data_IF_127072546340
#
_entry.id   IF_127072546340
#
_cell.length_a   1.000
_cell.length_b   1.000
_cell.length_c   1.000
_cell.angle_alpha   90.00
_cell.angle_beta   90.00
_cell.angle_gamma   90.00
#
_symmetry.space_group_name_H-M   'P 1'
#
loop_
_entity.id
_entity.type
_entity.pdbx_description
1 polymer ?
#
# COMPACT_ATOMS: atom_id res chain seq x y z
N UNK A 1 -62.86 42.69 3.22
CA UNK A 1 -62.22 42.05 4.21
C UNK A 1 -61.54 40.46 4.01
N UNK A 2 -62.41 39.43 3.91
CA UNK A 2 -62.30 38.56 4.24
C UNK A 2 -61.69 37.80 3.23
N UNK A 3 -61.89 38.33 1.67
CA UNK A 3 -61.52 37.97 0.45
C UNK A 3 -60.34 38.22 -0.04
N UNK A 4 -59.72 39.72 0.81
CA UNK A 4 -58.63 40.03 0.79
C UNK A 4 -57.46 39.37 1.83
N UNK A 5 -57.78 38.63 2.41
CA UNK A 5 -57.07 38.00 4.12
C UNK A 5 -56.83 36.65 3.19
N UNK A 6 -57.73 35.64 2.54
CA UNK A 6 -58.02 34.64 2.02
C UNK A 6 -56.90 35.10 0.58
N UNK A 7 -57.01 35.78 0.22
CA UNK A 7 -55.79 36.36 -1.35
C UNK A 7 -54.28 36.25 -0.88
N UNK A 8 -54.14 37.01 0.30
CA UNK A 8 -52.98 37.00 1.14
C UNK A 8 -52.46 35.65 2.07
N UNK A 9 -53.21 34.64 2.42
CA UNK A 9 -52.87 33.66 2.91
C UNK A 9 -52.44 32.96 1.81
N UNK A 10 -53.21 32.63 0.47
CA UNK A 10 -52.49 32.03 -0.68
C UNK A 10 -51.04 32.22 -1.14
N UNK A 11 -51.04 33.87 -0.96
CA UNK A 11 -49.64 34.37 -1.58
C UNK A 11 -48.80 33.63 -1.02
N UNK A 12 -48.78 33.76 0.55
CA UNK A 12 -47.86 33.50 1.47
C UNK A 12 -47.58 31.98 1.65
N UNK A 13 -48.42 31.02 0.75
CA UNK A 13 -48.29 29.59 0.92
C UNK A 13 -47.52 29.17 -0.18
N UNK A 14 -47.92 29.83 -1.11
CA UNK A 14 -46.95 30.03 -2.69
C UNK A 14 -45.32 30.57 -1.97
N UNK A 15 -45.16 31.22 -1.49
CA UNK A 15 -43.67 31.26 -0.95
C UNK A 15 -42.91 30.73 -0.10
N UNK A 16 -44.32 29.73 0.32
CA UNK A 16 -43.42 28.88 1.14
C UNK A 16 -43.19 27.79 0.86
N UNK A 17 -43.59 27.34 -0.52
CA UNK A 17 -43.13 26.34 -0.73
C UNK A 17 -42.15 26.41 -2.28
N UNK A 18 -41.81 27.74 -2.24
CA UNK A 18 -40.32 27.93 -2.93
C UNK A 18 -39.13 28.04 -1.96
N UNK A 19 -39.17 27.82 -0.71
CA UNK A 19 -38.44 28.43 0.62
C UNK A 19 -37.91 26.84 1.08
N UNK A 20 -38.24 25.88 0.07
CA UNK A 20 -37.39 23.98 0.06
C UNK A 20 -36.29 24.48 -1.05
N UNK A 21 -35.23 25.38 -0.87
CA UNK A 21 -34.14 25.31 -1.57
C UNK A 21 -33.82 23.82 -1.45
N UNK A 22 -33.78 22.68 -2.88
CA UNK A 22 -32.78 22.46 -3.19
C UNK A 22 -31.71 22.94 -3.37
N UNK A 23 -30.85 22.62 -2.33
CA UNK A 23 -29.04 22.94 -2.54
C UNK A 23 -28.97 21.76 -2.81
N UNK A 24 -29.26 22.07 -4.62
CA UNK A 24 -28.28 21.77 -5.63
C UNK A 24 -27.27 22.02 -5.53
N UNK A 25 -26.15 20.90 -5.11
CA UNK A 25 -24.60 21.16 -5.14
C UNK A 25 -24.15 21.62 -6.39
N UNK A 26 -23.55 22.95 -6.57
CA UNK A 26 -23.19 23.48 -7.77
C UNK A 26 -22.66 22.31 -8.72
N UNK A 27 -22.70 22.12 -9.60
CA UNK A 27 -22.22 21.20 -10.88
C UNK A 27 -20.52 21.19 -10.80
N UNK A 28 -20.54 21.81 -10.35
CA UNK A 28 -18.27 22.38 -9.92
C UNK A 28 -18.02 21.20 -8.90
N UNK A 29 -18.38 21.49 -7.42
CA UNK A 29 -18.10 20.82 -6.69
C UNK A 29 -17.82 19.48 -6.75
N UNK A 30 -16.02 18.89 -6.28
CA UNK A 30 -15.67 17.35 -6.17
C UNK A 30 -15.72 17.45 -4.83
N UNK A 31 -16.07 16.44 -4.21
CA UNK A 31 -15.86 15.26 -3.18
C UNK A 31 -14.84 14.29 -3.64
N UNK A 32 -14.04 13.87 -2.67
CA UNK A 32 -13.63 12.59 -3.01
C UNK A 32 -13.43 11.92 -1.36
N UNK A 33 -13.63 10.34 -1.49
CA UNK A 33 -13.91 9.82 -0.05
C UNK A 33 -12.54 9.05 -0.34
N UNK A 34 -12.46 9.09 0.90
CA UNK A 34 -11.07 8.14 1.60
C UNK A 34 -11.39 6.82 2.79
N UNK A 35 -11.25 5.93 1.99
CA UNK A 35 -11.66 4.78 3.16
C UNK A 35 -10.35 4.09 3.70
N UNK A 36 -10.22 3.69 4.77
CA UNK A 36 -8.81 3.16 5.42
C UNK A 36 -8.94 2.32 6.53
N UNK A 37 -7.87 1.53 7.23
CA UNK A 37 -8.20 1.16 8.48
C UNK A 37 -8.04 2.55 9.64
N UNK A 38 -8.04 1.93 10.98
CA UNK A 38 -7.52 3.21 12.12
C UNK A 38 -6.20 2.75 11.87
N UNK A 39 -5.61 4.28 12.83
CA UNK A 39 -4.50 4.41 13.29
C UNK A 39 -4.03 3.04 13.49
N UNK A 40 -4.61 2.50 14.42
CA UNK A 40 -3.40 1.78 15.55
C UNK A 40 -3.81 -0.01 13.79
N UNK A 41 -4.17 0.12 13.10
CA UNK A 41 -4.22 -1.09 12.55
C UNK A 41 -3.63 -0.64 11.50
N UNK A 42 -3.56 0.74 10.56
CA UNK A 42 -3.34 0.82 9.34
C UNK A 42 -2.46 1.93 9.61
N UNK A 43 -1.65 2.94 10.46
CA UNK A 43 -1.15 4.13 10.70
C UNK A 43 -0.77 4.90 8.97
N UNK A 44 0.25 4.10 8.70
CA UNK A 44 0.27 4.77 7.17
C UNK A 44 -0.54 5.12 6.21
N UNK A 45 -1.17 4.25 5.37
CA UNK A 45 -2.62 4.62 5.24
C UNK A 45 -3.60 5.47 5.54
N UNK A 46 -3.98 5.74 6.94
CA UNK A 46 -4.33 6.71 7.42
C UNK A 46 -4.03 7.96 7.32
N UNK A 47 -2.43 8.30 7.52
CA UNK A 47 -1.73 9.62 7.57
C UNK A 47 -1.41 9.98 5.94
N UNK A 48 -1.44 8.97 5.34
CA UNK A 48 -1.86 9.16 3.76
C UNK A 48 -2.66 9.86 3.56
N UNK A 49 -4.05 9.31 3.85
CA UNK A 49 -5.60 9.90 3.81
C UNK A 49 -5.53 11.52 4.16
N UNK A 50 -4.85 11.35 5.40
CA UNK A 50 -4.89 12.85 6.25
C UNK A 50 -4.11 13.73 5.44
N UNK A 51 -2.76 13.75 4.86
CA UNK A 51 -1.96 14.06 3.69
C UNK A 51 -2.83 14.70 3.04
N UNK A 52 -3.74 14.55 2.53
CA UNK A 52 -4.17 14.61 1.03
C UNK A 52 -5.50 15.01 1.49
N UNK A 53 -5.80 15.34 2.61
CA UNK A 53 -7.32 15.92 3.36
C UNK A 53 -6.64 17.04 3.48
N UNK A 54 -5.32 17.35 4.64
CA UNK A 54 -4.58 18.15 4.94
C UNK A 54 -4.07 19.60 3.61
N UNK A 55 -3.89 18.62 2.31
CA UNK A 55 -3.78 19.68 0.99
C UNK A 55 -4.96 20.25 0.71
N UNK A 56 -5.75 19.60 0.63
CA UNK A 56 -7.70 19.81 -0.62
C UNK A 56 -8.65 20.41 0.59
N UNK A 57 -8.60 20.51 1.63
CA UNK A 57 -9.57 20.60 2.69
C UNK A 57 -10.46 19.35 3.19
N UNK A 58 -11.44 19.78 4.54
CA UNK A 58 -12.09 18.46 4.49
C UNK A 58 -13.67 18.87 3.61
N UNK A 59 -13.68 19.96 3.42
CA UNK A 59 -15.08 20.23 2.41
C UNK A 59 -14.60 19.42 1.25
N UNK A 60 -13.62 19.16 0.51
CA UNK A 60 -13.91 18.32 -0.55
C UNK A 60 -13.74 16.91 -0.06
N UNK A 61 -12.57 16.55 0.46
CA UNK A 61 -11.87 14.91 1.11
C UNK A 61 -12.87 14.66 2.47
N UNK A 62 -13.17 13.61 1.92
CA UNK A 62 -14.23 12.58 2.72
C UNK A 62 -13.54 11.96 3.32
N UNK A 63 -13.14 11.20 4.61
CA UNK A 63 -12.56 10.20 5.45
C UNK A 63 -13.48 9.54 6.09
N UNK A 64 -13.13 7.77 5.85
CA UNK A 64 -14.19 7.17 6.86
C UNK A 64 -13.21 6.09 7.21
N UNK A 65 -13.55 5.46 8.02
CA UNK A 65 -12.74 4.32 8.88
C UNK A 65 -13.76 3.05 8.91
N UNK A 66 -13.59 2.07 8.28
CA UNK A 66 -13.25 0.62 8.51
C UNK A 66 -13.48 0.43 9.72
N UNK A 67 -14.38 -1.10 10.17
CA UNK A 67 -13.99 -1.38 11.64
C UNK A 67 -12.51 -2.22 11.53
N UNK A 68 -12.00 -2.53 12.59
CA UNK A 68 -10.87 -2.97 12.86
C UNK A 68 -11.17 -5.07 12.51
N UNK A 69 -12.26 -5.02 12.87
CA UNK A 69 -12.76 -6.13 13.10
C UNK A 69 -13.12 -6.72 11.60
N UNK A 70 -13.40 -6.18 10.99
CA UNK A 70 -13.31 -6.24 9.21
C UNK A 70 -14.35 -7.66 8.49
N UNK A 71 -13.14 -8.49 8.87
CA UNK A 71 -13.79 -10.13 8.35
C UNK A 71 -14.97 -10.54 9.70
N UNK A 72 -15.34 -9.30 10.64
CA UNK A 72 -16.54 -10.09 11.56
C UNK A 72 -17.46 -9.37 11.00
N UNK A 73 -17.66 -8.08 10.77
CA UNK A 73 -18.14 -6.92 10.45
C UNK A 73 -18.48 -6.27 9.25
N UNK A 74 -18.29 -7.53 8.25
CA UNK A 74 -18.41 -7.55 6.70
C UNK A 74 -19.60 -6.16 6.44
N UNK A 75 -20.52 -6.14 6.58
CA UNK A 75 -22.15 -5.30 6.29
C UNK A 75 -21.92 -4.42 6.68
N UNK A 76 -21.17 -3.77 7.90
CA UNK A 76 -20.17 -2.43 8.33
C UNK A 76 -19.37 -1.75 7.72
N UNK A 77 -18.13 -2.52 7.19
CA UNK A 77 -17.58 -2.27 6.12
C UNK A 77 -18.14 -1.55 4.65
N UNK A 78 -18.87 -2.58 4.59
CA UNK A 78 -19.59 -2.00 3.30
C UNK A 78 -20.71 -1.16 3.14
N UNK A 79 -21.31 -0.76 4.32
CA UNK A 79 -21.96 0.37 4.34
C UNK A 79 -21.55 1.56 4.50
N UNK A 80 -20.03 1.21 5.27
CA UNK A 80 -19.09 2.63 5.68
C UNK A 80 -18.55 3.34 4.29
N UNK A 81 -17.91 2.11 3.19
CA UNK A 81 -17.75 3.07 1.77
C UNK A 81 -18.73 3.16 0.92
N UNK A 82 -20.06 2.30 1.09
CA UNK A 82 -21.35 2.80 0.14
C UNK A 82 -22.48 4.29 0.57
N UNK A 83 -21.98 4.40 1.84
CA UNK A 83 -22.31 5.95 2.34
C UNK A 83 -21.93 7.31 1.97
N UNK A 84 -20.36 6.81 1.22
CA UNK A 84 -19.78 8.21 0.95
C UNK A 84 -20.09 8.76 -0.41
N UNK A 85 -21.27 7.74 -1.34
CA UNK A 85 -22.32 7.86 -2.40
C UNK A 85 -23.25 8.51 -2.21
N UNK A 86 -24.28 8.63 -1.04
CA UNK A 86 -25.19 9.29 -0.72
C UNK A 86 -24.85 10.94 -0.93
N UNK A 87 -23.34 11.36 -1.00
CA UNK A 87 -23.23 12.85 -1.21
C UNK A 87 -23.22 13.19 -2.56
N UNK A 88 -23.82 13.69 -2.79
CA UNK A 88 -24.39 14.07 -4.18
C UNK A 88 -23.09 14.95 -5.03
N UNK A 89 -22.25 15.72 -3.96
CA UNK A 89 -20.65 16.45 -5.11
C UNK A 89 -20.05 14.90 -5.19
N UNK A 90 -19.81 13.96 -4.56
CA UNK A 90 -18.94 12.64 -4.76
C UNK A 90 -18.68 12.60 -5.69
N UNK A 91 -17.36 12.44 -6.40
CA UNK A 91 -16.37 11.73 -7.71
C UNK A 91 -15.83 10.68 -7.79
N UNK A 92 -14.90 10.29 -6.62
CA UNK A 92 -14.23 9.26 -6.34
C UNK A 92 -14.35 8.97 -5.02
N UNK A 93 -14.20 7.47 -5.23
CA UNK A 93 -14.18 6.90 -3.65
C UNK A 93 -12.89 5.46 -3.50
N UNK A 94 -11.91 6.03 -3.00
CA UNK A 94 -10.68 5.43 -2.83
C UNK A 94 -10.71 4.55 -1.13
N UNK A 95 -10.55 3.03 -1.87
CA UNK A 95 -10.90 1.97 -0.07
C UNK A 95 -9.08 1.83 -0.18
N UNK A 96 -8.09 1.94 0.57
CA UNK A 96 -6.95 1.20 1.02
C UNK A 96 -6.89 1.21 2.83
N UNK A 97 -6.46 -0.19 2.83
CA UNK A 97 -6.09 -1.20 2.37
C UNK A 97 -8.08 -1.39 1.89
N UNK A 98 -7.75 -2.25 0.60
CA UNK A 98 -9.53 -2.95 0.15
C UNK A 98 -9.58 -4.26 0.87
N UNK A 99 -10.16 -4.18 1.96
CA UNK A 99 -10.59 -5.33 3.15
C UNK A 99 -11.54 -5.98 2.04
N UNK A 100 -11.91 -7.01 2.72
CA UNK A 100 -12.90 -8.12 2.63
C UNK A 100 -14.57 -7.09 2.72
N UNK A 101 -15.51 -7.10 1.88
CA UNK A 101 -16.21 -6.62 1.30
C UNK A 101 -16.56 -5.29 0.33
N UNK A 102 -14.98 -4.52 -0.20
CA UNK A 102 -15.26 -3.75 -1.07
C UNK A 102 -15.71 -3.49 -2.43
N UNK A 103 -15.18 -5.24 -3.12
CA UNK A 103 -15.63 -5.57 -3.83
C UNK A 103 -17.33 -5.50 -3.98
N UNK A 104 -18.11 -5.60 -2.90
CA UNK A 104 -19.55 -5.66 -2.87
C UNK A 104 -19.93 -4.38 -3.06
N UNK A 105 -19.68 -3.45 -1.97
CA UNK A 105 -19.56 -2.29 -1.92
C UNK A 105 -19.46 -1.49 -3.06
N UNK A 106 -18.28 -1.77 -4.00
CA UNK A 106 -18.06 -0.87 -5.37
C UNK A 106 -19.10 -1.15 -6.24
N UNK A 107 -19.86 -2.37 -6.24
CA UNK A 107 -21.26 -3.38 -7.03
C UNK A 107 -21.84 -2.39 -6.73
N UNK A 108 -22.48 -2.21 -5.12
CA UNK A 108 -23.55 -1.31 -4.77
C UNK A 108 -23.80 0.47 -5.29
N UNK A 109 -22.34 0.64 -5.08
CA UNK A 109 -22.34 2.09 -5.53
C UNK A 109 -22.47 2.41 -7.23
N UNK A 110 -21.86 1.28 -7.86
CA UNK A 110 -21.74 1.28 -9.22
C UNK A 110 -23.60 1.17 -10.04
N UNK A 111 -24.53 0.19 -8.77
CA UNK A 111 -25.55 0.01 -9.35
C UNK A 111 -26.42 1.60 -9.30
N UNK A 112 -26.26 2.52 -8.54
CA UNK A 112 -27.23 3.47 -7.77
C UNK A 112 -26.09 4.84 -8.49
N UNK A 113 -24.80 4.79 -8.61
CA UNK A 113 -23.90 6.39 -8.73
C UNK A 113 -22.77 5.73 -9.76
N UNK A 114 -23.27 5.53 -11.26
CA UNK A 114 -21.91 4.83 -11.97
C UNK A 114 -21.51 5.73 -12.10
N UNK A 115 -21.37 7.08 -11.82
CA UNK A 115 -20.19 8.19 -12.21
C UNK A 115 -19.30 8.16 -11.29
N UNK A 116 -19.57 7.29 -10.45
CA UNK A 116 -18.29 8.12 -8.89
C UNK A 116 -17.56 6.78 -9.30
N UNK A 117 -15.78 7.41 -9.74
CA UNK A 117 -15.10 6.88 -9.73
C UNK A 117 -14.34 5.55 -8.26
N UNK A 118 -14.27 4.14 -8.67
CA UNK A 118 -14.17 3.11 -7.75
C UNK A 118 -12.91 3.15 -8.11
N UNK A 119 -12.09 2.95 -6.82
CA UNK A 119 -10.73 2.83 -6.89
C UNK A 119 -10.50 2.13 -5.47
N UNK A 120 -9.63 0.63 -5.52
CA UNK A 120 -9.20 0.09 -4.18
C UNK A 120 -7.31 -0.03 -4.67
N UNK A 121 -6.68 0.32 -3.57
CA UNK A 121 -5.22 0.40 -3.21
C UNK A 121 -4.94 -0.80 -2.03
N UNK A 122 -4.11 -1.87 -2.65
CA UNK A 122 -3.79 -2.62 -1.56
C UNK A 122 -4.96 -3.89 -1.23
N UNK A 123 -5.43 -4.33 -2.33
CA UNK A 123 -6.72 -5.23 -2.26
C UNK A 123 -6.28 -6.44 -1.32
N UNK A 124 -7.12 -6.94 -0.07
CA UNK A 124 -6.92 -7.92 0.24
C UNK A 124 -7.62 -8.92 -0.67
N UNK A 125 -8.32 -8.74 -1.42
CA UNK A 125 -9.74 -9.88 -1.94
C UNK A 125 -9.05 -9.97 -3.41
N UNK A 126 -9.50 -11.16 -4.04
CA UNK A 126 -9.07 -11.91 -5.37
C UNK A 126 -9.16 -10.53 -6.10
N UNK A 127 -7.65 -10.11 -7.05
CA UNK A 127 -7.62 -9.39 -7.92
C UNK A 127 -8.03 -9.21 -9.52
N UNK A 128 -8.80 -10.22 -9.93
CA UNK A 128 -10.08 -10.51 -10.86
C UNK A 128 -11.20 -9.91 -10.22
N UNK A 129 -11.75 -10.39 -8.99
CA UNK A 129 -12.94 -10.16 -8.56
C UNK A 129 -13.32 -8.74 -7.94
N UNK A 130 -12.36 -8.02 -7.75
CA UNK A 130 -12.27 -6.41 -7.00
C UNK A 130 -11.56 -6.38 -8.31
N UNK A 131 -11.25 -6.40 -9.62
CA UNK A 131 -10.98 -5.71 -10.90
C UNK A 131 -11.90 -5.48 -11.40
N UNK A 132 -13.24 -6.63 -11.44
CA UNK A 132 -14.89 -6.80 -12.15
C UNK A 132 -15.36 -5.52 -11.05
N UNK A 133 -14.78 -4.90 -10.66
CA UNK A 133 -16.03 -3.83 -9.55
C UNK A 133 -15.52 -2.48 -9.37
N UNK A 134 -14.43 -2.74 -9.88
CA UNK A 134 -13.28 -1.04 -8.81
C UNK A 134 -13.11 -0.68 -10.71
N UNK A 135 -12.79 0.49 -10.77
CA UNK A 135 -12.18 1.25 -12.33
C UNK A 135 -10.81 0.90 -12.19
N UNK A 136 -9.96 1.16 -11.32
CA UNK A 136 -9.23 1.10 -10.85
C UNK A 136 -8.15 0.82 -9.30
N UNK A 137 -7.51 -0.94 -9.64
CA UNK A 137 -7.14 -1.28 -8.69
C UNK A 137 -5.22 -1.47 -8.88
N UNK A 138 -4.94 -0.74 -7.21
CA UNK A 138 -3.59 -0.80 -7.73
C UNK A 138 -3.01 -1.62 -6.20
N UNK A 139 -2.02 -2.40 -6.43
CA UNK A 139 -1.79 -3.51 -5.64
C UNK A 139 0.27 -3.11 -5.42
N UNK A 140 0.83 -3.87 -4.11
CA UNK A 140 2.44 -3.91 -3.92
C UNK A 140 2.56 -5.08 -5.64
N UNK A 141 3.53 -4.70 -6.06
CA UNK A 141 3.93 -5.76 -7.46
C UNK A 141 5.29 -6.54 -6.50
N UNK A 142 3.98 -7.94 -5.87
CA UNK A 142 5.28 -8.95 -5.63
C UNK A 142 5.81 -9.74 -6.42
N UNK A 143 4.77 -9.93 -7.76
CA UNK A 143 5.76 -10.03 -9.03
C UNK A 143 7.26 -9.69 -9.63
N UNK A 144 7.05 -8.36 -9.95
CA UNK A 144 8.46 -7.62 -10.48
C UNK A 144 9.32 -7.35 -9.23
N UNK A 145 9.19 -7.04 -7.88
CA UNK A 145 9.92 -7.20 -6.86
C UNK A 145 10.40 -8.81 -6.12
N UNK A 146 9.80 -9.76 -6.86
CA UNK A 146 10.46 -11.05 -6.60
C UNK A 146 11.72 -11.17 -7.72
N UNK A 147 12.06 -10.59 -8.60
CA UNK A 147 13.36 -10.37 -9.30
C UNK A 147 14.01 -9.03 -8.99
N UNK A 148 13.64 -7.98 -8.56
CA UNK A 148 14.24 -6.62 -8.36
C UNK A 148 14.96 -7.01 -7.28
N UNK A 149 14.42 -7.78 -6.08
CA UNK A 149 14.85 -7.78 -4.44
C UNK A 149 15.99 -8.87 -4.57
N UNK A 150 16.58 -9.63 -5.44
CA UNK A 150 17.55 -10.52 -5.98
C UNK A 150 19.11 -10.00 -6.83
N UNK A 151 18.15 -9.22 -7.22
CA UNK A 151 19.41 -8.65 -8.08
C UNK A 151 19.93 -7.11 -7.77
N UNK A 152 18.96 -6.85 -6.49
CA UNK A 152 19.58 -5.59 -5.78
C UNK A 152 20.71 -6.88 -4.96
N UNK A 153 20.33 -7.61 -4.07
CA UNK A 153 21.23 -8.28 -3.41
C UNK A 153 22.43 -8.91 -4.04
N UNK A 154 22.05 -8.94 -5.33
CA UNK A 154 23.61 -9.91 -6.14
C UNK A 154 24.34 -8.68 -6.20
N UNK A 155 23.50 -7.50 -6.65
CA UNK A 155 24.56 -5.98 -6.89
C UNK A 155 25.34 -5.36 -5.69
N UNK A 156 24.72 -5.96 -4.77
CA UNK A 156 25.46 -5.53 -3.31
C UNK A 156 26.22 -6.50 -3.01
N UNK A 157 26.37 -7.70 -3.87
CA UNK A 157 27.48 -8.62 -3.52
C UNK A 157 27.14 -9.79 -2.60
N UNK A 158 26.07 -9.96 -2.15
CA UNK A 158 25.02 -11.29 -1.86
C UNK A 158 25.59 -12.53 -2.66
N UNK A 159 25.63 -13.59 -1.71
CA UNK A 159 25.93 -15.24 -2.72
C UNK A 159 25.03 -16.06 -1.94
N UNK A 160 23.95 -15.49 -1.13
CA UNK A 160 22.92 -16.20 -0.65
C UNK A 160 21.66 -15.40 -0.09
N UNK A 161 20.62 -15.81 -0.64
CA UNK A 161 19.44 -15.04 -0.38
C UNK A 161 18.45 -16.64 0.45
N UNK A 162 17.97 -15.96 2.00
CA UNK A 162 16.86 -16.26 2.76
C UNK A 162 16.05 -15.52 2.97
N UNK A 163 14.77 -16.45 2.23
CA UNK A 163 13.31 -16.20 2.12
C UNK A 163 12.54 -17.18 3.91
N UNK A 164 12.14 -16.21 4.28
CA UNK A 164 11.53 -16.68 5.82
C UNK A 164 10.43 -16.54 5.90
N UNK A 165 9.17 -17.56 5.29
CA UNK A 165 8.01 -17.68 5.83
C UNK A 165 7.31 -18.91 6.53
N UNK A 166 5.76 -19.05 6.46
CA UNK A 166 5.02 -19.69 6.79
C UNK A 166 4.07 -20.16 5.66
N UNK A 167 3.30 -21.53 5.97
CA UNK A 167 2.46 -22.08 5.19
C UNK A 167 1.10 -21.27 4.91
N UNK A 168 0.52 -20.42 5.68
CA UNK A 168 -0.31 -19.66 5.04
C UNK A 168 -0.31 -18.20 4.00
N UNK A 169 0.77 -17.78 4.53
CA UNK A 169 1.56 -16.44 3.11
C UNK A 169 1.89 -17.66 1.88
N UNK A 170 2.26 -18.82 2.08
CA UNK A 170 2.59 -19.50 0.80
C UNK A 170 1.38 -19.88 0.18
N UNK A 171 0.13 -20.19 0.64
CA UNK A 171 -0.89 -20.59 0.17
C UNK A 171 -1.59 -19.33 -1.10
N UNK A 172 -1.15 -17.98 -0.59
CA UNK A 172 -1.23 -16.85 -1.39
C UNK A 172 -0.58 -17.04 -2.68
N UNK A 173 -1.58 -16.48 -3.85
CA UNK A 173 -0.62 -16.67 -5.37
C UNK A 173 0.55 -16.08 -5.62
N UNK A 174 0.01 -14.91 -4.96
CA UNK A 174 1.03 -13.69 -5.64
C UNK A 174 2.52 -13.88 -4.68
N UNK A 175 2.06 -14.45 -3.07
CA UNK A 175 3.31 -14.74 -2.58
C UNK A 175 4.11 -16.14 -3.14
N UNK A 176 3.38 -16.87 -3.57
CA UNK A 176 4.48 -17.89 -3.52
C UNK A 176 4.82 -18.47 -5.07
N UNK A 177 3.87 -17.07 -5.89
CA UNK A 177 4.69 -16.93 -7.12
C UNK A 177 6.10 -16.12 -6.99
N UNK A 178 5.79 -14.82 -6.11
CA UNK A 178 7.25 -14.00 -5.75
C UNK A 178 8.10 -15.01 -5.60
N UNK A 179 7.74 -15.96 -4.26
CA UNK A 179 8.59 -17.15 -4.13
C UNK A 179 9.66 -17.64 -5.18
N UNK A 180 9.03 -18.49 -5.89
CA UNK A 180 8.90 -19.15 -7.38
C UNK A 180 9.99 -18.20 -8.28
N UNK A 181 10.03 -16.53 -8.38
CA UNK A 181 10.30 -16.04 -9.08
C UNK A 181 11.81 -15.54 -8.45
N UNK A 182 11.95 -15.07 -7.34
CA UNK A 182 13.29 -15.37 -6.59
C UNK A 182 14.06 -16.55 -6.90
N UNK A 183 13.52 -17.76 -6.08
CA UNK A 183 14.48 -18.92 -6.56
C UNK A 183 15.07 -18.75 -7.86
N UNK A 184 14.33 -18.48 -9.19
CA UNK A 184 14.53 -18.40 -10.47
C UNK A 184 15.60 -17.68 -10.84
N UNK A 185 15.61 -16.08 -10.25
CA UNK A 185 16.66 -15.00 -9.95
C UNK A 185 17.96 -15.28 -9.31
N UNK A 186 17.62 -16.09 -7.57
CA UNK A 186 18.88 -16.62 -7.36
C UNK A 186 19.69 -17.88 -8.49
N UNK A 187 19.00 -18.94 -9.12
CA UNK A 187 19.65 -19.64 -9.71
C UNK A 187 20.26 -18.39 -11.14
N UNK A 188 19.35 -18.16 -11.83
CA UNK A 188 20.26 -16.90 -12.83
C UNK A 188 21.40 -16.10 -12.42
N UNK A 189 21.22 -15.61 -11.25
CA UNK A 189 22.42 -15.11 -10.53
C UNK A 189 23.84 -15.67 -10.04
N UNK A 190 23.71 -16.75 -10.06
CA UNK A 190 24.46 -18.02 -9.63
C UNK A 190 24.23 -17.93 -7.67
N UNK A 191 23.47 -17.46 -7.19
CA UNK A 191 23.16 -17.32 -5.52
C UNK A 191 22.68 -18.46 -5.25
N UNK A 192 22.67 -18.63 -3.97
CA UNK A 192 21.75 -19.65 -3.11
C UNK A 192 20.41 -19.34 -2.81
N UNK A 193 19.44 -19.84 -3.06
CA UNK A 193 18.53 -19.66 -2.52
C UNK A 193 17.84 -20.64 -1.38
N UNK A 194 17.22 -20.24 -0.20
CA UNK A 194 17.23 -20.92 1.06
C UNK A 194 15.58 -20.20 1.62
N UNK A 195 14.91 -21.82 1.80
CA UNK A 195 13.63 -21.25 2.49
C UNK A 195 14.09 -21.74 3.92
N UNK A 196 13.64 -20.67 4.63
CA UNK A 196 13.25 -21.20 6.29
C UNK A 196 12.19 -20.67 6.48
N UNK A 197 11.35 -21.65 7.74
CA UNK A 197 9.95 -21.47 8.02
C UNK A 197 10.36 -21.18 9.35
N UNK A 198 9.11 -19.75 9.56
CA UNK A 198 8.96 -19.19 10.80
C UNK A 198 7.25 -19.41 11.34
N UNK A 199 7.36 -19.62 12.60
CA UNK A 199 5.73 -19.08 13.11
C UNK A 199 5.28 -18.21 12.59
N UNK A 200 4.20 -18.92 12.38
CA UNK A 200 2.92 -17.95 11.98
C UNK A 200 1.86 -16.92 13.01
N UNK A 201 2.44 -15.28 12.92
CA UNK A 201 2.05 -14.76 13.99
C UNK A 201 0.34 -14.35 14.38
N UNK A 202 -0.17 -14.96 13.75
CA UNK A 202 -1.85 -14.74 14.11
C UNK A 202 -2.36 -16.35 14.14
N UNK A 203 -1.53 -16.99 13.81
CA UNK A 203 -1.73 -18.27 14.56
C UNK A 203 -2.05 -18.31 16.39
N UNK A 204 -2.38 -19.79 16.67
CA UNK A 204 -2.04 -19.47 18.49
C UNK A 204 -0.94 -19.84 19.25
N UNK A 205 0.12 -19.34 18.27
CA UNK A 205 1.26 -19.04 18.85
C UNK A 205 1.50 -17.55 19.01
N UNK A 206 0.94 -16.68 18.50
CA UNK A 206 0.92 -15.37 18.53
C UNK A 206 2.10 -14.63 18.41
N UNK A 207 2.07 -13.58 18.13
CA UNK A 207 3.20 -12.31 17.75
C UNK A 207 4.79 -12.73 18.32
N UNK A 208 4.36 -12.92 19.88
CA UNK A 208 5.73 -12.85 20.84
C UNK A 208 6.44 -14.01 20.81
N UNK A 209 6.08 -14.96 20.24
CA UNK A 209 6.49 -16.25 20.47
C UNK A 209 6.87 -16.12 18.84
N UNK A 210 6.40 -15.62 17.93
CA UNK A 210 7.19 -15.56 16.58
C UNK A 210 8.29 -14.77 16.86
N UNK A 211 8.45 -13.83 17.28
CA UNK A 211 9.38 -12.33 16.98
C UNK A 211 10.36 -13.57 18.22
N UNK A 212 10.01 -13.96 18.96
CA UNK A 212 11.20 -14.57 20.06
C UNK A 212 11.63 -15.71 19.15
N UNK A 213 11.40 -16.78 17.88
CA UNK A 213 11.75 -17.58 17.50
C UNK A 213 12.27 -16.62 15.98
N UNK A 214 12.00 -15.81 16.02
CA UNK A 214 13.42 -15.16 14.70
C UNK A 214 14.44 -14.58 15.56
N UNK A 215 14.47 -14.06 16.65
CA UNK A 215 15.49 -13.74 17.77
C UNK A 215 16.44 -14.47 17.75
N UNK A 216 16.06 -16.12 17.98
CA UNK A 216 16.99 -17.12 18.44
C UNK A 216 17.78 -17.35 17.48
N UNK A 217 16.85 -17.54 15.96
CA UNK A 217 17.39 -18.37 14.61
C UNK A 217 18.09 -17.04 13.33
N UNK A 218 18.07 -16.13 13.63
CA UNK A 218 19.30 -15.14 13.02
C UNK A 218 20.09 -15.62 13.28
N UNK A 219 20.92 -15.75 14.11
CA UNK A 219 22.23 -16.11 14.90
C UNK A 219 22.50 -17.17 14.14
N UNK A 220 22.06 -18.34 14.44
CA UNK A 220 22.18 -19.87 13.68
C UNK A 220 22.39 -19.31 12.04
N UNK A 221 21.55 -18.94 11.24
CA UNK A 221 21.55 -18.89 10.18
C UNK A 221 22.68 -18.04 9.76
N UNK A 222 23.21 -16.78 10.20
CA UNK A 222 24.14 -16.13 9.98
C UNK A 222 25.26 -16.42 9.97
N UNK A 223 25.47 -17.57 10.96
CA UNK A 223 26.84 -18.73 11.19
C UNK A 223 26.91 -19.64 9.86
N UNK A 224 25.53 -20.25 9.86
CA UNK A 224 24.86 -21.02 8.56
C UNK A 224 25.31 -20.64 7.20
N UNK A 225 24.85 -19.29 6.73
CA UNK A 225 24.44 -18.96 5.50
C UNK A 225 25.80 -18.20 5.32
N UNK A 226 26.07 -17.36 6.46
CA UNK A 226 27.36 -16.55 6.16
C UNK A 226 27.10 -14.78 6.31
N UNK A 227 27.77 -13.81 6.04
CA UNK A 227 27.68 -12.97 6.69
C UNK A 227 27.33 -11.35 5.29
N UNK A 228 27.50 -12.54 3.91
CA UNK A 228 26.85 -12.28 2.67
C UNK A 228 25.71 -12.40 2.37
N UNK A 229 24.55 -12.78 3.14
CA UNK A 229 23.38 -13.58 3.04
C UNK A 229 22.41 -12.63 3.30
N UNK A 230 21.75 -12.21 1.96
CA UNK A 230 20.36 -11.14 2.55
C UNK A 230 19.18 -11.78 2.82
N UNK A 231 18.66 -11.63 3.86
CA UNK A 231 17.70 -11.87 4.55
C UNK A 231 15.75 -11.25 3.84
N UNK A 232 15.21 -11.96 3.94
CA UNK A 232 13.74 -11.66 3.52
C UNK A 232 12.62 -12.34 3.92
N UNK A 233 11.63 -11.30 5.07
CA UNK A 233 10.45 -11.92 6.01
C UNK A 233 9.15 -11.55 5.52
N UNK A 234 8.37 -12.38 5.22
CA UNK A 234 6.83 -11.92 4.88
C UNK A 234 5.71 -11.75 5.52
N UNK A 235 6.63 -11.44 6.54
CA UNK A 235 5.27 -10.72 8.10
C UNK A 235 6.08 -9.65 8.61
N UNK A 236 5.40 -8.44 8.58
CA UNK A 236 5.99 -7.59 9.64
C UNK A 236 6.32 -7.69 10.86
N UNK A 237 5.68 -8.24 11.74
CA UNK A 237 5.58 -8.76 12.91
C UNK A 237 7.47 -9.61 13.18
N UNK A 238 7.93 -10.32 11.87
CA UNK A 238 9.39 -10.77 12.02
C UNK A 238 10.34 -9.72 12.08
N UNK A 239 9.76 -8.33 10.91
CA UNK A 239 10.54 -7.83 10.40
C UNK A 239 11.50 -6.87 11.53
N UNK A 240 11.19 -6.10 12.75
CA UNK A 240 11.91 -6.06 13.93
C UNK A 240 12.93 -6.93 14.28
N UNK A 241 12.53 -8.17 14.71
CA UNK A 241 13.60 -9.31 15.47
C UNK A 241 14.78 -9.20 14.40
N UNK A 242 14.20 -9.31 12.81
CA UNK A 242 15.04 -9.74 12.22
C UNK A 242 16.10 -8.42 11.92
N UNK A 243 15.55 -7.51 11.61
CA UNK A 243 17.05 -6.57 12.03
C UNK A 243 17.46 -6.37 12.61
N UNK A 244 17.10 -6.57 13.87
CA UNK A 244 17.89 -6.35 15.07
C UNK A 244 19.10 -7.09 15.11
N UNK A 245 18.41 -8.40 14.69
CA UNK A 245 19.37 -9.30 14.67
C UNK A 245 20.86 -9.39 13.76
N UNK A 246 20.36 -8.49 12.23
CA UNK A 246 21.34 -8.63 11.17
C UNK A 246 22.25 -7.28 11.94
N UNK A 247 21.67 -6.47 12.04
CA UNK A 247 22.93 -5.44 12.84
C UNK A 247 23.65 -6.19 14.05
N UNK A 248 23.64 -6.91 14.60
CA UNK A 248 24.24 -7.45 15.87
C UNK A 248 25.67 -8.61 15.51
N UNK A 249 24.74 -9.43 14.45
CA UNK A 249 25.19 -10.20 13.38
C UNK A 249 25.74 -10.39 12.31
N UNK A 250 25.24 -9.51 11.53
CA UNK A 250 25.47 -9.24 9.85
C UNK A 250 24.53 -9.60 8.96
N UNK A 251 24.76 -9.52 7.84
CA UNK A 251 23.73 -10.18 6.82
C UNK A 251 23.15 -8.73 6.12
N UNK A 252 22.04 -8.62 5.43
CA UNK A 252 21.87 -7.89 4.27
C UNK A 252 19.69 -7.59 4.54
N UNK A 253 19.83 -6.76 4.34
CA UNK A 253 18.22 -6.90 4.10
C UNK A 253 17.92 -5.14 2.91
N UNK A 254 17.56 -5.79 2.43
CA UNK A 254 17.04 -5.61 1.11
C UNK A 254 15.96 -4.11 0.86
N UNK A 255 15.05 -5.28 1.89
CA UNK A 255 13.07 -4.19 1.46
C UNK A 255 12.33 -5.29 2.86
N UNK A 256 11.39 -4.46 3.38
CA UNK A 256 10.30 -5.58 4.34
C UNK A 256 9.42 -6.02 2.52
N UNK A 257 8.44 -6.64 3.40
CA UNK A 257 7.08 -7.46 2.53
C UNK A 257 6.38 -5.99 2.35
N UNK A 258 6.18 -5.22 2.91
CA UNK A 258 5.36 -3.76 2.97
C UNK A 258 6.66 -2.54 3.06
N UNK A 259 7.04 -2.11 2.42
CA UNK A 259 8.52 -1.80 2.75
C UNK A 259 7.98 -0.03 2.92
N UNK A 260 8.91 0.30 3.79
CA UNK A 260 8.70 2.06 5.04
C UNK A 260 9.83 1.53 5.71
N UNK A 261 10.25 3.01 5.73
CA UNK A 261 11.64 3.51 6.85
C UNK A 261 10.66 3.14 8.05
N UNK A 262 9.75 3.37 8.24
CA UNK A 262 8.42 3.01 9.69
C UNK A 262 8.45 1.55 9.59
N UNK A 263 8.67 0.98 8.49
CA UNK A 263 8.87 -0.77 9.09
C UNK A 263 9.76 -1.61 9.36
N UNK A 264 9.48 -1.84 10.84
CA UNK A 264 10.32 -2.35 12.39
C UNK A 264 11.45 -2.02 12.79
N UNK A 265 12.45 -0.53 11.42
CA UNK A 265 13.71 -0.10 11.71
C UNK A 265 13.93 0.88 12.90
N UNK A 266 12.28 1.72 13.63
CA UNK A 266 12.18 2.35 14.78
C UNK A 266 12.71 1.67 15.82
N UNK A 267 11.97 0.09 16.24
CA UNK A 267 12.01 -0.86 17.44
C UNK A 267 12.99 -1.47 17.34
N UNK A 268 13.70 -1.63 16.16
CA UNK A 268 15.13 -2.61 16.20
C UNK A 268 16.00 -1.34 16.15
N UNK A 269 16.45 -0.28 16.21
CA UNK A 269 16.77 0.99 16.23
C UNK A 269 17.19 1.32 17.50
N UNK A 270 15.49 1.11 18.44
CA UNK A 270 15.31 2.11 19.66
C UNK A 270 15.35 3.72 19.51
N UNK A 271 14.86 3.87 17.83
CA UNK A 271 14.31 5.44 18.66
C UNK A 271 12.65 5.81 18.21
N UNK A 272 13.04 6.99 18.47
CA UNK A 272 11.55 7.26 18.36
C UNK A 272 11.07 8.44 17.50
N UNK A 273 10.05 8.32 16.38
CA UNK A 273 9.93 8.69 15.59
C UNK A 273 8.50 9.74 15.39
N UNK A 274 8.22 10.32 16.58
CA UNK A 274 6.59 10.58 16.86
C UNK A 274 6.69 12.24 16.60
N UNK A 275 8.21 12.95 16.41
CA UNK A 275 7.95 14.29 16.10
C UNK A 275 8.33 14.37 14.73
N UNK A 276 8.75 13.11 13.85
CA UNK A 276 9.04 13.46 12.44
C UNK A 276 6.98 12.79 11.96
N UNK A 277 6.68 12.69 12.67
CA UNK A 277 5.44 11.66 11.96
C UNK A 277 4.72 12.15 11.06
N UNK A 278 4.61 11.72 9.53
CA UNK A 278 4.09 11.89 8.12
C UNK A 278 5.36 12.67 7.62
N UNK A 279 6.33 13.13 8.40
CA UNK A 279 7.18 13.58 7.13
C UNK A 279 8.36 12.19 6.89
N UNK A 280 7.96 11.80 5.66
CA UNK A 280 8.85 10.66 5.28
C UNK A 280 10.54 10.85 5.01
N UNK A 281 10.68 12.38 4.58
CA UNK A 281 12.36 12.46 4.71
C UNK A 281 13.07 12.59 5.56
N UNK A 282 12.24 13.39 6.41
CA UNK A 282 13.01 13.74 8.17
C UNK A 282 12.87 11.69 8.55
N UNK A 283 12.08 11.10 8.55
CA UNK A 283 11.50 9.72 8.95
C UNK A 283 13.02 8.60 8.34
N UNK A 284 13.16 9.10 6.84
CA UNK A 284 14.15 8.22 6.25
C UNK A 284 15.55 8.75 7.11
N UNK A 285 15.93 10.08 6.91
CA UNK A 285 17.00 10.30 7.52
C UNK A 285 17.56 10.01 8.52
N UNK A 286 16.93 10.13 9.91
CA UNK A 286 17.29 9.78 10.87
C UNK A 286 16.80 8.38 11.39
N UNK A 287 16.37 7.04 10.53
CA UNK A 287 16.78 6.04 10.29
C UNK A 287 17.91 5.62 9.87
N UNK A 288 18.44 6.35 8.57
CA UNK A 288 19.76 6.21 7.93
C UNK A 288 20.27 6.47 8.88
N UNK A 289 20.49 7.41 9.64
CA UNK A 289 21.66 7.82 10.75
C UNK A 289 21.99 6.62 11.78
N UNK A 290 21.02 6.28 12.05
CA UNK A 290 20.67 5.32 13.19
C UNK A 290 21.40 4.07 12.74
N UNK A 291 21.12 3.48 11.52
CA UNK A 291 21.63 2.55 10.53
C UNK A 291 23.45 2.58 10.63
N UNK A 292 23.57 3.89 10.13
CA UNK A 292 24.66 4.14 10.13
C UNK A 292 26.11 4.40 10.94
N UNK A 293 25.62 4.81 12.35
CA UNK A 293 25.76 5.08 13.48
C UNK A 293 25.48 3.56 13.98
N UNK A 294 25.12 2.40 14.05
CA UNK A 294 25.35 1.12 14.48
C UNK A 294 25.86 0.45 13.38
N UNK A 295 26.26 0.60 12.52
CA UNK A 295 27.25 -0.05 11.18
C UNK A 295 26.95 -0.82 10.55
N UNK A 296 26.26 -0.61 10.06
CA UNK A 296 24.90 -1.02 9.02
C UNK A 296 24.50 -0.32 7.63
N UNK A 297 25.59 0.24 7.24
CA UNK A 297 26.23 1.37 6.12
C UNK A 297 25.64 0.06 5.16
N UNK A 298 25.25 0.30 4.12
CA UNK A 298 25.07 -0.06 2.60
C UNK A 298 24.32 -1.43 2.74
N UNK A 299 24.00 -2.06 3.78
CA UNK A 299 23.41 -3.28 4.41
C UNK A 299 21.97 -3.36 4.20
N UNK A 300 21.38 -2.57 4.42
CA UNK A 300 19.62 -1.96 5.32
C UNK A 300 19.16 -1.33 3.70
N UNK A 301 17.84 -1.93 3.37
CA UNK A 301 17.40 -0.79 2.30
C UNK A 301 15.91 -0.99 2.75
N UNK A 302 15.35 -0.04 2.24
CA UNK A 302 13.67 -0.07 2.33
C UNK A 302 13.11 0.63 1.10
N UNK A 303 11.82 0.94 0.86
CA UNK A 303 11.63 2.60 0.15
C UNK A 303 11.23 3.53 0.51
N UNK A 304 12.00 4.97 0.65
CA UNK A 304 12.08 6.19 1.12
C UNK A 304 10.90 6.57 1.92
N UNK A 305 9.73 5.77 0.83
CA UNK A 305 8.25 6.55 1.27
C UNK A 305 7.57 5.24 1.79
N UNK A 306 6.69 5.49 2.64
CA UNK A 306 6.04 4.13 2.81
C UNK A 306 5.08 4.17 1.65
N UNK A 307 4.46 2.32 1.51
CA UNK A 307 3.71 2.26 0.39
C UNK A 307 2.31 2.59 0.99
N UNK A 308 1.52 2.55 1.83
CA UNK A 308 0.30 2.58 2.72
C UNK A 308 -0.02 4.16 2.13
N UNK A 309 0.83 4.75 3.10
CA UNK A 309 0.95 6.43 2.81
C UNK A 309 0.94 6.87 1.23
N UNK A 310 1.92 6.44 0.60
CA UNK A 310 1.92 7.18 -0.85
C UNK A 310 0.39 6.54 -1.54
N UNK A 311 -0.07 5.16 -1.40
CA UNK A 311 -1.05 4.96 -2.31
C UNK A 311 -1.96 5.37 -1.63
N UNK A 312 -2.50 5.80 -0.86
CA UNK A 312 -3.24 6.20 0.13
C UNK A 312 -3.72 7.56 -0.95
N UNK A 313 -2.74 8.45 -0.40
CA UNK A 313 -2.77 9.91 -0.83
C UNK A 313 -2.73 10.21 -2.21
N UNK A 314 -1.34 9.53 -3.19
CA UNK A 314 -1.71 9.37 -4.08
C UNK A 314 -2.73 8.91 -5.46
N UNK A 315 -3.47 7.69 -4.92
CA UNK A 315 -4.89 7.26 -5.43
C UNK A 315 -5.58 8.11 -5.67
N UNK A 316 -5.56 9.17 -4.45
CA UNK A 316 -7.01 10.11 -4.34
C UNK A 316 -6.46 11.31 -5.53
N UNK A 317 -5.09 11.54 -5.52
CA UNK A 317 -4.43 12.71 -6.15
C UNK A 317 -4.94 12.16 -7.86
N UNK A 318 -4.38 10.94 -7.94
CA UNK A 318 -4.86 10.53 -9.34
C UNK A 318 -6.28 10.37 -9.63
N UNK A 319 -7.51 9.80 -8.50
CA UNK A 319 -8.55 10.28 -9.01
C UNK A 319 -9.13 12.01 -9.24
N UNK A 320 -8.19 12.50 -8.28
CA UNK A 320 -8.55 13.74 -8.53
C UNK A 320 -8.35 14.65 -10.08
N UNK A 321 -6.74 14.29 -10.41
CA UNK A 321 -6.35 15.14 -11.83
C UNK A 321 -7.04 13.89 -13.13
N UNK A 322 -7.76 12.51 -12.80
CA UNK A 322 -8.78 12.26 -13.91
C UNK A 322 -9.87 13.47 -14.00
N UNK A 323 -10.39 13.30 -12.55
CA UNK A 323 -12.18 14.15 -12.66
C UNK A 323 -11.58 15.69 -13.36
N UNK A 324 -10.74 15.87 -13.69
CA UNK A 324 -9.81 17.35 -13.82
C UNK A 324 -9.46 17.46 -15.81
N UNK A 325 -9.65 16.16 -15.95
CA UNK A 325 -9.15 15.50 -17.34
C UNK A 325 -7.72 15.92 -17.61
N UNK A 326 -6.57 15.68 -16.70
CA UNK A 326 -5.36 16.03 -16.44
C UNK A 326 -4.22 14.49 -17.00
N UNK A 327 -5.29 13.94 -16.89
CA UNK A 327 -4.50 12.07 -16.57
C UNK A 327 -5.68 11.11 -16.84
N UNK A 328 -5.14 10.37 -17.10
CA UNK A 328 -5.60 8.76 -17.57
C UNK A 328 -5.50 7.89 -16.82
N UNK A 329 -7.28 7.42 -16.41
CA UNK A 329 -7.12 6.77 -15.41
C UNK A 329 -6.38 5.51 -15.27
N UNK A 330 -6.41 4.77 -16.15
CA UNK A 330 -5.44 3.22 -16.35
C UNK A 330 -4.50 3.19 -17.22
N UNK A 331 -3.57 4.58 -17.41
CA UNK A 331 -2.00 4.93 -16.83
C UNK A 331 -1.05 4.94 -15.91
N UNK A 332 -0.32 4.12 -16.05
CA UNK A 332 1.02 3.96 -15.04
C UNK A 332 2.03 5.30 -14.73
N UNK A 333 1.85 5.98 -15.99
CA UNK A 333 3.16 7.39 -16.26
C UNK A 333 2.08 8.04 -15.31
N UNK A 334 0.70 8.24 -15.00
CA UNK A 334 -0.07 9.42 -14.74
C UNK A 334 -0.61 9.15 -13.57
N UNK A 335 -0.62 7.44 -12.88
CA UNK A 335 -0.46 7.08 -11.23
C UNK A 335 0.69 6.99 -10.86
N UNK A 336 1.58 7.36 -11.30
CA UNK A 336 3.22 7.44 -10.75
C UNK A 336 3.37 9.17 -10.64
N UNK A 337 2.91 9.58 -11.19
CA UNK A 337 3.19 11.11 -11.18
C UNK A 337 2.43 11.45 -10.11
N UNK A 338 0.93 10.39 -9.83
CA UNK A 338 -0.05 10.94 -8.68
C UNK A 338 0.66 10.63 -7.42
N UNK A 339 1.62 9.52 -7.67
CA UNK A 339 2.23 8.99 -6.13
C UNK A 339 3.52 10.03 -5.64
N UNK A 340 4.17 10.54 -6.60
CA UNK A 340 5.13 11.36 -6.73
C UNK A 340 4.84 12.44 -5.69
N UNK A 341 3.55 13.30 -6.22
CA UNK A 341 3.51 14.59 -4.88
C UNK A 341 3.70 14.20 -3.87
N UNK A 342 3.29 13.03 -3.10
CA UNK A 342 3.20 12.41 -1.76
C UNK A 342 4.78 11.62 -1.76
N UNK A 343 5.62 10.96 -2.53
CA UNK A 343 7.09 10.68 -2.73
C UNK A 343 7.68 11.33 -3.54
N UNK A 344 8.06 12.97 -3.04
CA UNK A 344 9.09 13.56 -3.75
C UNK A 344 10.41 12.73 -3.70
N UNK A 345 11.18 12.84 -4.92
CA UNK A 345 12.45 12.42 -5.16
C UNK A 345 12.47 10.78 -5.46
N UNK A 346 11.40 10.20 -4.58
CA UNK A 346 10.85 8.50 -5.25
C UNK A 346 10.46 8.74 -7.06
N UNK A 347 11.27 7.47 -7.53
CA UNK A 347 10.53 6.74 -8.77
C UNK A 347 9.74 5.63 -8.43
N UNK A 348 8.44 5.45 -9.15
CA UNK A 348 7.25 4.64 -9.66
C UNK A 348 7.61 4.01 -10.36
N UNK A 349 6.74 3.14 -10.72
CA UNK A 349 6.64 1.95 -11.76
C UNK A 349 5.75 0.94 -11.50
N UNK A 350 5.08 -0.09 -12.40
CA UNK A 350 4.65 -0.98 -12.47
C UNK A 350 3.93 -1.31 -13.75
N UNK A 351 3.11 -2.66 -13.46
CA UNK A 351 2.06 -3.10 -14.50
C UNK A 351 1.06 -3.51 -14.36
N UNK A 352 0.68 -3.65 -15.68
CA UNK A 352 -0.42 -4.64 -15.61
C UNK A 352 -0.73 -5.77 -14.72
N UNK A 353 -1.28 -6.23 -14.02
CA UNK A 353 -1.44 -7.94 -13.31
C UNK A 353 -1.82 -8.48 -14.21
N UNK A 354 -1.29 -9.89 -14.84
CA UNK A 354 -1.34 -11.16 -15.74
C UNK A 354 -1.87 -12.42 -14.52
N UNK A 355 -3.05 -12.58 -14.70
CA UNK A 355 -3.49 -13.87 -13.91
C UNK A 355 -2.58 -15.38 -14.06
N UNK A 356 -1.77 -15.70 -13.47
CA UNK A 356 -0.65 -16.94 -13.53
C UNK A 356 -1.22 -18.07 -14.27
N UNK A 357 -2.57 -18.44 -14.01
CA UNK A 357 -3.45 -19.42 -14.32
C UNK A 357 -3.96 -19.32 -15.70
N UNK A 358 -4.65 -17.73 -16.14
CA UNK A 358 -4.91 -17.93 -17.28
C UNK A 358 -4.47 -16.98 -18.23
N UNK A 359 -3.56 -16.50 -18.39
CA UNK A 359 -2.18 -16.08 -18.78
C UNK A 359 -3.38 -14.53 -19.42
N UNK A 360 -4.60 -14.31 -18.91
CA UNK A 360 -5.31 -13.12 -18.98
C UNK A 360 -4.41 -11.51 -17.95
N UNK A 361 -4.27 -10.43 -18.93
CA UNK A 361 -4.07 -9.45 -18.54
C UNK A 361 -5.07 -8.66 -18.22
N UNK A 362 -5.57 -7.71 -16.65
CA UNK A 362 -6.43 -7.09 -16.23
C UNK A 362 -6.03 -5.72 -17.18
N UNK A 363 -6.50 -5.02 -17.43
CA UNK A 363 -6.27 -3.47 -17.86
C UNK A 363 -6.44 -2.59 -16.73
N UNK A 364 -7.12 -2.66 -16.05
CA UNK A 364 -7.16 -1.87 -14.61
C UNK A 364 -6.97 -2.78 -13.72
N UNK A 365 -6.23 -3.36 -13.35
CA UNK A 365 -5.34 -3.94 -12.40
C UNK A 365 -3.89 -3.66 -12.35
N UNK A 366 -3.03 -2.57 -11.86
CA UNK A 366 -1.72 -2.52 -11.69
C UNK A 366 -0.81 -3.21 -10.12
N UNK A 367 -0.22 -3.84 -10.88
CA UNK A 367 1.16 -3.63 -9.44
C UNK A 367 2.00 -2.92 -9.87
N UNK A 368 2.19 -1.94 -8.42
CA UNK A 368 2.75 -0.63 -8.49
C UNK A 368 4.37 -1.44 -7.51
N UNK A 369 5.72 -0.73 -7.65
CA UNK A 369 6.54 -0.21 -6.63
C UNK A 369 7.65 0.47 -7.07
N UNK A 370 8.44 1.04 -5.66
CA UNK A 370 8.96 2.15 -5.48
C UNK A 370 10.21 1.61 -5.51
N UNK A 371 11.22 2.84 -6.17
CA UNK A 371 12.75 2.37 -6.35
C UNK A 371 13.03 1.95 -5.16
N UNK A 372 14.07 0.93 -4.52
CA UNK A 372 14.84 0.36 -3.52
C UNK A 372 15.73 1.65 -2.90
N UNK A 373 15.95 2.12 -1.99
CA UNK A 373 16.67 3.14 -1.50
C UNK A 373 17.78 1.91 -0.67
N UNK A 374 18.96 2.42 -0.84
CA UNK A 374 19.81 1.42 0.53
C UNK A 374 20.64 2.42 1.58
N UNK A 375 20.43 2.20 2.55
CA UNK A 375 20.78 3.00 4.13
C UNK A 375 22.54 3.56 3.58
N UNK A 376 22.77 4.73 3.55
CA UNK A 376 24.24 4.76 3.52
C UNK A 376 24.72 5.95 4.16
N UNK A 377 25.65 5.91 4.17
CA UNK A 377 27.21 7.34 3.80
C UNK A 377 27.37 7.92 2.76
N UNK A 378 26.50 8.70 2.03
CA UNK A 378 25.27 8.57 1.71
C UNK A 378 24.65 7.40 1.48
N UNK A 379 22.90 7.67 1.61
CA UNK A 379 22.98 6.28 0.75
C UNK A 379 22.14 6.69 -0.29
N UNK A 380 21.89 6.03 -1.16
CA UNK A 380 21.40 5.86 -2.70
C UNK A 380 20.36 5.14 -3.00
N UNK A 381 19.69 5.47 -4.41
CA UNK A 381 18.26 4.78 -4.73
C UNK A 381 19.53 3.83 -5.51
N UNK A 382 18.67 2.45 -6.03
CA UNK A 382 19.53 1.66 -6.37
C UNK A 382 19.10 1.89 -8.34
N UNK A 383 17.62 2.41 -8.31
CA UNK A 383 17.49 2.62 -10.30
C UNK A 383 16.43 1.24 -10.40
N UNK A 384 15.96 0.97 -9.28
CA UNK A 384 15.23 -0.66 -9.59
C UNK A 384 13.76 -0.56 -10.74
N UNK A 385 13.14 0.90 -10.95
CA UNK A 385 12.00 1.19 -11.37
C UNK A 385 12.78 1.22 -12.77
N UNK A 386 13.86 1.35 -13.05
CA UNK A 386 13.92 1.69 -14.68
C UNK A 386 14.70 0.62 -15.20
N UNK A 387 15.08 -0.65 -14.42
CA UNK A 387 15.18 -1.75 -14.28
C UNK A 387 13.85 -2.50 -15.83
N UNK A 388 13.91 -2.99 -16.61
CA UNK A 388 13.39 -3.96 -17.23
C UNK A 388 13.20 -5.33 -16.94
N UNK A 389 12.59 -6.02 -16.42
CA UNK A 389 12.35 -6.94 -15.89
C UNK A 389 12.00 -8.18 -16.82
N UNK A 390 12.66 -9.24 -16.76
CA UNK A 390 12.99 -10.34 -17.84
C UNK A 390 11.46 -10.42 -18.43
N UNK A 391 10.82 -10.49 -19.05
CA UNK A 391 9.33 -11.41 -19.63
C UNK A 391 9.03 -12.90 -18.77
N UNK A 392 10.02 -13.63 -18.63
CA UNK A 392 9.91 -14.88 -18.56
C UNK A 392 9.48 -14.85 -16.96
N UNK A 393 10.07 -13.73 -16.25
CA UNK A 393 9.28 -14.11 -15.11
C UNK A 393 8.15 -13.46 -14.45
N UNK A 394 6.95 -13.09 -15.58
CA UNK A 394 5.84 -12.66 -15.51
C UNK A 394 5.07 -13.78 -16.08
N UNK A 395 5.97 -15.29 -16.61
CA UNK A 395 5.09 -16.48 -16.78
C UNK A 395 5.53 -17.57 -15.72
N UNK A 396 6.36 -17.17 -14.70
CA UNK A 396 6.47 -18.19 -13.63
C UNK A 396 5.04 -18.25 -12.68
N UNK A 397 4.55 -19.41 -12.27
CA UNK A 397 3.84 -19.68 -11.12
C UNK A 397 4.01 -20.07 -9.99
#
# INVERSE_FOLDING_TARGET
MKKIVALLLALCMVFALCACGNSSAKSDDIHIGIVTGSVSQSEDDRRGAEAFQAMYGEDMVKLAIYPDNFTEELETTIQTIVNLSDDPAMKAIIVNQAVPGTTEAFRRIKESRPDIICIAGESHEDLPEIGSAADLVCNNDFVARGYLIIRTAHELGCDTFVHISFPRHMSYETMSRRVAIMKAACDEFGMQFVLETAPDPTSDVGVAVAQAYILEKVPEWVEKYGQNAAYFCTNDAHTEPLLKQLLEYGGYFIEADLPSPTMGYPGALGIDLTEEAGDYEKILAKVEQAIVEKGGADHFGTWAYSYGYTVSAGLAQHALNVIKGESELTDIDDISKAYQVFSPNAAWNGSNYTNAETGVKLDNVFLVYQDTYIMGDPGHFMGSTSIEVPEKYFTIK
#
